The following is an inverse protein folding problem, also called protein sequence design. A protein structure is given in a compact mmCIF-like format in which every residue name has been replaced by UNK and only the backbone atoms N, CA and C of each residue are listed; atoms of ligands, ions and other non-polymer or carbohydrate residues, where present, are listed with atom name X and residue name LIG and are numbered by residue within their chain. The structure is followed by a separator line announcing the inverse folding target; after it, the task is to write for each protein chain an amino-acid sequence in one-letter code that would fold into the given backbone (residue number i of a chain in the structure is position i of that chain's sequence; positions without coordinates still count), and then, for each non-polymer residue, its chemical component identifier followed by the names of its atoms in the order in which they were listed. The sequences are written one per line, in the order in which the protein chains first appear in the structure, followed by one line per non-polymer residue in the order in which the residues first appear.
data_IF_993600655604
#
_entry.id   IF_993600655604
#
_cell.length_a   1.000
_cell.length_b   1.000
_cell.length_c   1.000
_cell.angle_alpha   90.00
_cell.angle_beta   90.00
_cell.angle_gamma   90.00
#
_symmetry.space_group_name_H-M   'P 1'
#
loop_
_entity.id
_entity.type
_entity.pdbx_description
1 polymer ?
#
# COMPACT_ATOMS: atom_id res chain seq x y z
N UNK A 1 -5.16 11.54 14.35
CA UNK A 1 -5.06 10.55 13.08
C UNK A 1 -5.60 11.30 12.19
N UNK A 2 -4.56 12.18 11.30
CA UNK A 2 -4.94 13.93 10.92
C UNK A 2 -6.06 13.21 9.13
N UNK A 3 -6.89 13.73 8.46
CA UNK A 3 -7.45 13.87 7.52
C UNK A 3 -6.18 13.11 6.32
N UNK A 4 -7.30 12.04 6.39
CA UNK A 4 -7.05 11.17 4.71
C UNK A 4 -6.82 11.79 3.88
N UNK A 5 -6.53 13.32 3.38
CA UNK A 5 -6.69 14.52 1.94
C UNK A 5 -6.19 13.26 1.02
N UNK A 6 -7.29 13.05 -0.18
CA UNK A 6 -7.30 12.26 -0.99
C UNK A 6 -5.95 12.33 -1.93
N UNK A 7 -5.19 13.70 -1.77
CA UNK A 7 -3.54 13.81 -2.32
C UNK A 7 -3.04 13.28 -1.36
N UNK A 8 -2.48 13.65 -0.53
CA UNK A 8 -1.67 12.84 0.82
C UNK A 8 -1.77 11.16 0.78
N UNK A 9 -2.99 10.34 0.82
CA UNK A 9 -3.27 9.18 -0.05
C UNK A 9 -2.55 8.67 -1.46
N UNK A 10 -2.87 9.12 -2.72
CA UNK A 10 -2.25 9.48 -3.42
C UNK A 10 -1.08 9.23 -3.22
N UNK A 11 -0.17 9.75 -3.15
CA UNK A 11 1.08 9.96 -2.65
C UNK A 11 1.90 8.60 -1.96
N UNK A 12 0.82 8.72 -0.68
CA UNK A 12 1.10 7.60 0.43
C UNK A 12 1.30 6.19 -0.93
N UNK A 13 0.26 5.66 -1.53
CA UNK A 13 0.15 4.73 -2.31
C UNK A 13 1.40 4.87 -3.52
N UNK A 14 1.67 5.86 -4.13
CA UNK A 14 2.77 6.12 -4.99
C UNK A 14 4.35 5.24 -4.24
N UNK A 15 4.12 5.95 -3.07
CA UNK A 15 5.76 5.57 -2.31
C UNK A 15 5.72 3.95 -2.60
N UNK A 16 4.34 3.69 -1.10
CA UNK A 16 4.77 2.20 -1.26
C UNK A 16 5.10 1.47 -2.57
N UNK A 17 3.85 1.50 -3.80
CA UNK A 17 4.17 1.13 -4.96
C UNK A 17 6.10 1.13 -5.42
N UNK A 18 6.54 2.18 -5.13
CA UNK A 18 7.75 2.52 -5.41
C UNK A 18 8.75 1.46 -4.22
N UNK A 19 8.31 1.20 -3.41
CA UNK A 19 9.06 0.45 -2.22
C UNK A 19 9.05 -0.77 -2.83
N UNK A 20 7.45 -1.62 -3.11
CA UNK A 20 7.29 -2.95 -3.35
C UNK A 20 7.92 -3.09 -4.73
N UNK A 21 8.18 -2.26 -5.71
CA UNK A 21 8.70 -2.36 -6.89
C UNK A 21 10.26 -2.33 -6.79
N UNK A 22 11.33 -2.11 -5.64
CA UNK A 22 12.30 -2.21 -5.57
C UNK A 22 12.48 -3.84 -4.88
N UNK A 23 11.53 -4.58 -4.56
CA UNK A 23 11.47 -5.83 -4.08
C UNK A 23 11.99 -6.92 -5.36
N UNK A 24 13.35 -7.74 -5.36
CA UNK A 24 13.21 -8.19 -6.75
C UNK A 24 12.69 -9.89 -6.24
N UNK A 25 12.35 -10.04 -7.96
CA UNK A 25 11.04 -11.73 -7.75
C UNK A 25 12.10 -12.42 -7.02
N UNK A 26 13.25 -13.10 -6.76
CA UNK A 26 13.49 -14.13 -5.99
C UNK A 26 13.79 -13.33 -4.66
N UNK A 27 13.00 -12.62 -4.00
CA UNK A 27 13.42 -11.95 -2.93
C UNK A 27 12.09 -12.79 -1.72
N UNK A 28 12.50 -13.41 -0.99
CA UNK A 28 11.43 -14.07 0.06
C UNK A 28 10.13 -12.98 0.08
N UNK A 29 10.06 -12.13 -0.21
CA UNK A 29 8.97 -10.46 0.59
C UNK A 29 8.62 -10.29 -0.59
N UNK A 30 8.98 -11.00 -1.96
CA UNK A 30 7.86 -10.78 -3.07
C UNK A 30 6.74 -11.25 -3.42
N UNK A 31 6.28 -12.22 -2.64
CA UNK A 31 4.81 -12.83 -2.32
C UNK A 31 4.61 -12.01 -1.25
N UNK A 32 4.63 -11.02 -0.54
CA UNK A 32 4.07 -9.82 0.28
C UNK A 32 3.88 -8.32 -0.67
N UNK A 33 5.03 -8.63 -1.45
CA UNK A 33 4.97 -7.17 -2.15
C UNK A 33 4.15 -7.63 -3.56
N UNK A 34 3.90 -8.73 -4.01
CA UNK A 34 2.45 -8.38 -4.97
C UNK A 34 0.96 -8.70 -4.15
N UNK A 35 1.20 -9.06 -2.61
CA UNK A 35 -0.58 -8.63 -2.25
C UNK A 35 -0.44 -7.40 -1.81
N UNK A 36 0.80 -6.48 -1.41
CA UNK A 36 0.44 -5.12 -1.70
C UNK A 36 0.25 -4.30 -2.61
N UNK A 37 0.62 -4.74 -3.93
CA UNK A 37 0.21 -4.02 -5.05
C UNK A 37 -1.16 -4.26 -5.46
N UNK A 38 -1.64 -5.67 -5.04
CA UNK A 38 -3.08 -5.74 -5.47
C UNK A 38 -4.31 -4.72 -4.57
N UNK A 39 -3.53 -4.36 -3.46
CA UNK A 39 -4.62 -3.39 -2.20
C UNK A 39 -3.98 -1.98 -2.56
N UNK A 40 -3.04 -1.22 -3.84
CA UNK A 40 -2.57 -0.26 -3.85
C UNK A 40 -3.83 -0.37 -5.05
N UNK A 41 -3.46 -1.02 -6.09
CA UNK A 41 -4.25 -0.96 -7.28
C UNK A 41 -5.81 -0.69 -7.02
N UNK A 42 -6.38 -1.38 -5.98
CA UNK A 42 -8.00 -1.72 -5.52
C UNK A 42 -8.14 -0.32 -4.85
N UNK A 43 -6.97 0.49 -3.86
CA UNK A 43 -7.21 1.93 -3.16
C UNK A 43 -7.15 3.11 -4.68
N UNK A 44 -6.57 2.93 -5.51
CA UNK A 44 -6.69 3.87 -6.23
C UNK A 44 -7.58 3.76 -7.28
N UNK A 45 -8.24 2.83 -7.29
CA UNK A 45 -9.29 2.17 -8.52
C UNK A 45 -10.72 3.30 -7.14
N UNK A 46 -10.60 2.83 -6.00
CA UNK A 46 -11.33 3.71 -5.07
C UNK A 46 -11.24 5.05 -5.11
N UNK A 47 -10.09 5.81 -5.09
CA UNK A 47 -9.99 6.92 -4.95
C UNK A 47 -10.45 7.39 -6.56
N UNK A 48 -10.86 6.86 -7.37
CA UNK A 48 -11.36 7.31 -8.45
C UNK A 48 -12.23 8.12 -8.42
N UNK A 49 -13.10 9.19 -9.31
CA UNK A 49 -13.81 10.18 -8.80
C UNK A 49 -15.62 9.09 -8.91
N UNK A 50 -15.87 8.00 -8.26
CA UNK A 50 -16.96 7.71 -8.72
C UNK A 50 -17.86 9.13 -7.65
N UNK A 51 -19.57 9.43 -8.29
CA UNK A 51 -20.14 10.41 -8.15
C UNK A 51 -20.64 10.62 -6.62
N UNK A 52 -20.35 9.24 -5.94
CA UNK A 52 -20.75 9.35 -4.74
C UNK A 52 -19.59 9.43 -3.79
N UNK A 53 -19.47 10.99 -3.46
CA UNK A 53 -18.23 10.97 -2.12
C UNK A 53 -17.73 10.26 -1.15
N UNK A 54 -18.98 9.72 -0.54
CA UNK A 54 -18.78 9.35 0.76
C UNK A 54 -18.63 7.69 0.42
N UNK A 55 -19.26 7.13 -0.39
CA UNK A 55 -18.89 5.98 -0.26
C UNK A 55 -17.59 5.15 -0.43
N UNK A 56 -16.91 5.83 -1.06
CA UNK A 56 -15.81 5.44 -1.50
C UNK A 56 -14.39 5.18 -0.08
N UNK A 57 -14.80 6.05 0.69
CA UNK A 57 -14.47 6.77 2.08
C UNK A 57 -13.88 5.84 2.69
N UNK A 58 -14.49 4.81 3.49
CA UNK A 58 -15.01 4.11 4.17
C UNK A 58 -14.17 2.60 4.01
N UNK A 59 -14.02 1.72 2.62
CA UNK A 59 -12.87 0.99 1.75
C UNK A 59 -11.43 1.30 1.85
N UNK A 60 -11.35 2.77 1.49
CA UNK A 60 -10.18 3.17 1.55
C UNK A 60 -9.14 3.08 2.70
N UNK A 61 -10.09 3.14 3.82
CA UNK A 61 -9.54 2.82 5.51
C UNK A 61 -8.78 1.62 6.04
N UNK A 62 -9.94 1.29 5.08
CA UNK A 62 -9.62 -0.68 5.53
C UNK A 62 -8.59 -1.15 4.82
N UNK A 63 -7.91 -0.80 3.53
CA UNK A 63 -7.30 -1.28 2.34
C UNK A 63 -5.58 -0.41 2.60
N UNK A 64 -6.01 1.01 3.69
CA UNK A 64 -4.63 1.48 3.91
C UNK A 64 -4.25 0.43 5.54
N UNK A 65 -4.99 -0.09 6.58
CA UNK A 65 -4.49 -0.72 7.56
C UNK A 65 -4.19 -1.88 7.03
N UNK A 66 -4.65 -2.87 6.14
CA UNK A 66 -4.57 -3.93 5.21
C UNK A 66 -3.03 -3.47 4.79
N UNK A 67 -2.63 -2.44 4.19
CA UNK A 67 -1.22 -2.17 3.24
C UNK A 67 -0.20 -1.73 4.74
N UNK A 68 -0.77 -1.40 5.90
CA UNK A 68 0.51 -0.66 6.96
C UNK A 68 0.49 -2.67 7.43
N UNK A 69 -0.81 -2.80 7.98
CA UNK A 69 0.12 -4.36 8.74
C UNK A 69 0.74 -5.09 7.69
N UNK A 70 0.92 -5.51 6.24
CA UNK A 70 1.46 -5.95 5.49
C UNK A 70 3.29 -5.69 5.12
N UNK A 71 3.13 -3.98 5.21
CA UNK A 71 4.34 -3.55 5.50
C UNK A 71 5.12 -3.72 6.75
N UNK A 72 4.35 -3.96 8.01
CA UNK A 72 4.83 -4.35 9.14
C UNK A 72 5.51 -5.75 9.09
N UNK A 73 4.75 -6.76 8.26
CA UNK A 73 5.25 -7.74 8.15
C UNK A 73 6.27 -7.85 7.17
N UNK A 74 6.60 -7.29 6.20
CA UNK A 74 6.91 -6.74 4.94
C UNK A 74 8.88 -6.38 5.57
N UNK A 75 9.03 -5.62 7.02
CA UNK A 75 10.26 -5.11 7.21
C UNK A 75 10.94 -6.29 8.29
N UNK A 76 9.51 -7.19 9.13
CA UNK A 76 10.17 -8.16 9.75
C UNK A 76 9.87 -9.83 9.03
N UNK A 77 10.30 -9.42 7.93
CA UNK A 77 11.19 -10.58 6.84
C UNK A 77 12.30 -10.23 7.13
N UNK A 78 13.31 -11.24 6.82
CA UNK A 78 14.79 -11.54 6.42
C UNK A 78 15.04 -11.51 5.49
N UNK A 79 14.55 -10.07 4.64
CA UNK A 79 14.86 -9.12 3.72
C UNK A 79 16.47 -8.93 3.63
N UNK A 80 17.25 -9.36 2.52
CA UNK A 80 18.66 -9.43 2.27
C UNK A 80 19.05 -7.47 2.21
N UNK A 81 18.50 -7.03 3.00
CA UNK A 81 18.56 -5.20 3.20
C UNK A 81 18.77 -4.93 4.49
N UNK A 82 19.14 -5.54 5.47
CA UNK A 82 19.99 -4.89 6.99
C UNK A 82 21.16 -4.99 6.22
N UNK A 83 21.73 -4.26 4.97
CA UNK A 83 23.27 -3.09 5.32
C UNK A 83 23.29 -2.10 6.41
N UNK A 84 23.21 -2.75 7.25
CA UNK A 84 24.03 -1.65 8.15
C UNK A 84 25.40 -1.70 7.49
#
# INVERSE_FOLDING_TARGET
MSDLDPNNLRRFLDEEESYISAIPLNDPRAGLARQMLGLIIDARRSLSPSADSTANFVPVRDILAQLAQLRQRLDQMPGKNRGQ
#
